data_IF_102835398514
#
_entry.id   IF_102835398514
#
_cell.length_a   1.000
_cell.length_b   1.000
_cell.length_c   1.000
_cell.angle_alpha   90.00
_cell.angle_beta   90.00
_cell.angle_gamma   90.00
#
_symmetry.space_group_name_H-M   'P 1'
#
loop_
_entity.id
_entity.type
_entity.pdbx_description
1 polymer ?
#
# COMPACT_ATOMS: atom_id res chain seq x y z
N UNK A 1 42.53 2.51 -9.76
CA UNK A 1 41.27 3.28 -9.99
C UNK A 1 40.31 3.55 -11.08
N UNK A 2 39.51 2.78 -11.34
CA UNK A 2 38.44 3.52 -12.31
C UNK A 2 37.64 4.63 -12.13
N UNK A 3 38.33 6.00 -12.62
CA UNK A 3 37.95 7.22 -12.83
C UNK A 3 36.17 7.04 -12.87
N UNK A 4 35.34 7.37 -12.16
CA UNK A 4 34.00 7.50 -12.59
C UNK A 4 33.87 8.86 -13.25
N UNK A 5 33.35 8.75 -14.21
CA UNK A 5 32.83 9.86 -14.62
C UNK A 5 31.54 10.68 -14.07
N UNK A 6 31.85 12.28 -13.82
CA UNK A 6 30.62 12.17 -13.05
C UNK A 6 29.57 13.22 -14.09
N UNK A 7 28.21 13.00 -13.80
CA UNK A 7 27.20 13.46 -14.39
C UNK A 7 27.81 14.57 -15.21
N UNK A 8 27.03 14.92 -16.65
CA UNK A 8 27.42 16.05 -17.09
C UNK A 8 25.84 17.15 -17.10
N UNK A 9 25.23 16.45 -16.56
CA UNK A 9 23.61 17.27 -15.63
C UNK A 9 23.40 17.14 -14.50
N UNK A 10 22.53 17.73 -13.70
CA UNK A 10 22.26 17.70 -12.37
C UNK A 10 23.57 18.36 -11.78
N UNK A 11 22.54 17.90 -9.86
CA UNK A 11 23.85 18.20 -9.08
C UNK A 11 24.46 17.02 -8.82
N UNK A 12 26.40 17.02 -8.44
CA UNK A 12 27.08 16.52 -8.14
C UNK A 12 26.88 16.42 -6.89
N UNK A 13 27.33 15.98 -5.79
CA UNK A 13 27.01 15.30 -4.33
C UNK A 13 28.37 14.32 -3.97
N UNK A 14 30.04 15.15 -3.95
CA UNK A 14 30.48 13.83 -3.29
C UNK A 14 30.37 13.52 -2.27
N UNK A 15 30.47 12.54 -1.61
CA UNK A 15 30.16 11.78 -0.58
C UNK A 15 31.33 10.92 0.12
N UNK A 16 31.80 10.60 1.58
CA UNK A 16 32.72 10.06 1.70
C UNK A 16 32.06 8.22 2.54
N UNK A 17 32.21 7.22 1.65
CA UNK A 17 31.91 5.76 1.98
C UNK A 17 32.48 5.60 3.55
N UNK A 18 33.00 6.74 4.35
CA UNK A 18 33.75 6.10 5.78
C UNK A 18 33.06 6.92 6.63
N UNK A 19 31.97 7.87 5.78
CA UNK A 19 30.72 8.68 6.59
C UNK A 19 30.06 7.66 7.21
N UNK A 20 29.38 8.22 8.26
CA UNK A 20 27.80 7.51 8.74
C UNK A 20 26.66 7.90 7.76
N UNK A 21 25.95 7.22 7.87
CA UNK A 21 24.42 7.53 7.53
C UNK A 21 24.11 8.76 7.49
N UNK A 22 24.60 9.54 8.53
CA UNK A 22 23.73 10.95 9.05
C UNK A 22 24.45 11.67 8.60
N UNK A 23 25.83 11.28 8.71
CA UNK A 23 26.97 12.78 8.15
C UNK A 23 26.48 12.44 6.77
N UNK A 24 26.90 11.76 5.95
CA UNK A 24 26.35 11.81 4.48
C UNK A 24 24.65 12.57 4.15
N UNK A 25 23.65 12.10 5.29
CA UNK A 25 22.60 12.76 5.14
C UNK A 25 22.68 13.90 4.81
N UNK A 26 23.12 14.58 6.14
CA UNK A 26 23.42 16.22 6.55
C UNK A 26 24.03 16.34 5.15
N UNK A 27 24.98 16.31 4.44
CA UNK A 27 25.74 16.56 3.35
C UNK A 27 24.55 16.66 1.97
N UNK A 28 24.23 15.64 1.60
CA UNK A 28 23.40 15.78 0.42
C UNK A 28 22.41 16.62 0.88
N UNK A 29 21.53 17.24 1.97
CA UNK A 29 20.55 17.79 2.42
C UNK A 29 21.06 19.60 2.19
N UNK A 30 22.08 19.64 2.67
CA UNK A 30 22.38 21.03 2.80
C UNK A 30 22.96 21.33 1.12
N UNK A 31 23.76 20.65 0.68
CA UNK A 31 23.59 20.53 -0.71
C UNK A 31 22.52 21.06 -2.02
N UNK A 32 21.27 20.22 -1.50
CA UNK A 32 20.05 19.90 -2.12
C UNK A 32 19.64 21.96 -1.74
N UNK A 33 19.37 21.81 -0.54
CA UNK A 33 19.08 23.30 -0.55
C UNK A 33 19.45 24.76 -0.58
N UNK A 34 21.12 24.53 -0.81
CA UNK A 34 22.05 25.67 -1.01
C UNK A 34 21.78 25.71 -3.15
N UNK A 35 21.44 24.68 -3.38
CA UNK A 35 20.74 25.07 -4.67
C UNK A 35 19.37 25.08 -5.04
N UNK A 36 18.44 25.24 -4.29
CA UNK A 36 17.17 25.75 -4.13
C UNK A 36 16.04 24.54 -4.79
N UNK A 37 16.55 23.77 -4.91
CA UNK A 37 16.03 22.73 -5.98
C UNK A 37 15.09 22.01 -5.36
N UNK A 38 14.41 22.33 -4.18
CA UNK A 38 13.30 21.82 -3.64
C UNK A 38 12.95 23.15 -2.37
N UNK A 39 11.13 22.55 -1.68
CA UNK A 39 10.83 23.28 -0.33
C UNK A 39 11.22 22.63 0.33
N UNK A 40 12.52 21.88 0.77
CA UNK A 40 12.93 21.23 1.71
C UNK A 40 13.13 22.65 2.77
N UNK A 41 12.67 21.47 4.45
CA UNK A 41 12.58 22.34 5.49
C UNK A 41 14.36 22.31 5.86
N UNK A 42 14.64 23.32 6.85
CA UNK A 42 16.08 23.40 7.39
C UNK A 42 16.14 22.44 8.28
N UNK A 43 16.93 21.64 8.12
CA UNK A 43 17.59 20.19 8.65
C UNK A 43 17.69 20.26 9.97
N UNK A 44 17.44 21.16 10.69
CA UNK A 44 18.14 21.48 12.39
C UNK A 44 16.24 21.88 12.75
N UNK A 45 15.11 21.27 11.87
CA UNK A 45 13.68 21.44 12.45
C UNK A 45 13.77 19.93 12.28
N UNK A 46 14.08 18.91 11.55
CA UNK A 46 14.27 17.79 11.49
C UNK A 46 14.68 16.42 12.22
N UNK A 47 14.44 15.88 12.82
CA UNK A 47 14.47 14.45 13.80
C UNK A 47 14.86 13.46 12.70
N UNK A 48 16.58 14.07 12.60
CA UNK A 48 17.22 13.19 11.53
C UNK A 48 17.34 11.70 12.48
N UNK A 49 17.26 11.67 13.92
CA UNK A 49 17.71 10.31 14.45
C UNK A 49 16.91 9.68 13.95
N UNK A 50 15.29 10.19 14.34
CA UNK A 50 13.89 9.32 13.71
C UNK A 50 14.26 8.97 12.16
N UNK A 51 14.21 9.82 11.44
CA UNK A 51 14.24 9.46 10.49
C UNK A 51 15.00 7.80 9.90
N UNK A 52 16.48 8.32 10.33
CA UNK A 52 17.01 6.93 9.99
C UNK A 52 16.81 6.19 11.00
N UNK A 53 16.23 5.96 11.71
CA UNK A 53 15.15 5.21 12.60
C UNK A 53 14.69 4.15 11.88
N UNK A 54 13.57 5.36 10.74
CA UNK A 54 12.53 4.10 10.24
C UNK A 54 13.42 3.82 8.82
N UNK A 55 14.07 4.53 8.31
CA UNK A 55 15.19 3.88 7.02
C UNK A 55 15.66 2.49 7.28
N UNK A 56 16.62 2.92 8.69
CA UNK A 56 17.19 1.72 9.11
C UNK A 56 16.15 -0.14 9.54
N UNK A 57 15.05 0.51 10.39
CA UNK A 57 13.92 -0.62 10.32
C UNK A 57 13.26 -1.35 9.03
N UNK A 58 13.03 -0.32 8.25
CA UNK A 58 12.53 -0.78 6.80
C UNK A 58 13.52 -1.19 5.99
N UNK A 59 14.58 -1.14 5.92
CA UNK A 59 15.73 -1.84 5.07
C UNK A 59 16.03 -2.86 5.64
N UNK A 60 16.13 -3.20 7.14
CA UNK A 60 16.96 -4.77 7.79
C UNK A 60 15.34 -5.27 7.76
N UNK A 61 13.91 -4.68 7.39
CA UNK A 61 12.88 -5.99 7.31
C UNK A 61 13.11 -6.44 5.74
N UNK A 62 13.35 -5.38 5.17
CA UNK A 62 13.63 -5.66 3.21
C UNK A 62 14.27 -6.73 2.71
N UNK A 63 15.49 -6.47 3.39
CA UNK A 63 16.29 -7.10 3.20
C UNK A 63 16.00 -8.64 3.86
N UNK A 64 15.24 -9.31 4.19
CA UNK A 64 14.41 -10.53 5.64
C UNK A 64 13.98 -11.12 4.09
N UNK A 65 13.46 -10.56 2.74
CA UNK A 65 12.82 -10.52 2.06
C UNK A 65 13.38 -11.68 0.56
N UNK A 66 13.30 -13.03 0.37
CA UNK A 66 14.65 -13.47 -0.61
C UNK A 66 13.80 -13.30 -2.12
N UNK A 67 12.63 -12.25 -1.87
CA UNK A 67 12.01 -11.37 -3.45
C UNK A 67 11.64 -10.10 -2.75
N UNK A 68 11.40 -9.21 -3.98
CA UNK A 68 10.94 -7.79 -3.96
C UNK A 68 9.60 -8.24 -3.48
N UNK A 69 9.10 -6.98 -2.17
CA UNK A 69 7.72 -7.25 -1.94
C UNK A 69 7.35 -6.63 -2.86
N UNK A 70 6.25 -7.03 -3.26
CA UNK A 70 5.45 -5.86 -3.90
C UNK A 70 4.12 -5.34 -3.65
N UNK A 71 3.47 -6.17 -2.91
CA UNK A 71 2.35 -5.32 -1.74
C UNK A 71 2.31 -5.88 0.06
N UNK A 72 1.80 -5.29 0.49
CA UNK A 72 1.62 -5.80 1.92
C UNK A 72 -0.15 -5.86 1.96
N UNK A 73 -0.68 -6.79 2.44
CA UNK A 73 -1.89 -7.12 2.54
C UNK A 73 -2.31 -8.03 4.01
N UNK A 74 -3.91 -8.15 4.10
CA UNK A 74 -4.56 -8.91 5.51
C UNK A 74 -5.00 -10.18 3.78
N UNK A 75 -4.34 -11.23 4.16
CA UNK A 75 -4.85 -12.01 3.69
C UNK A 75 -6.27 -12.74 4.30
N UNK A 76 -7.50 -13.17 3.77
CA UNK A 76 -8.59 -13.84 4.32
C UNK A 76 -8.47 -14.91 4.56
N UNK A 77 -8.85 -15.48 5.70
CA UNK A 77 -8.42 -17.01 6.31
C UNK A 77 -9.81 -17.78 5.86
N UNK A 78 -10.78 -17.14 5.58
CA UNK A 78 -12.16 -17.91 5.38
C UNK A 78 -12.69 -17.38 3.89
N UNK A 79 -12.16 -17.75 2.39
CA UNK A 79 -12.49 -17.53 1.37
C UNK A 79 -14.35 -17.78 1.12
N UNK A 80 -14.26 -18.83 1.53
CA UNK A 80 -15.70 -19.11 1.68
C UNK A 80 -16.75 -18.19 2.04
N UNK A 81 -16.44 -17.80 3.40
CA UNK A 81 -17.40 -16.65 4.13
C UNK A 81 -17.58 -15.24 3.29
N UNK A 82 -16.39 -14.88 2.91
CA UNK A 82 -16.56 -13.88 2.14
C UNK A 82 -17.40 -14.15 0.81
N UNK A 83 -17.15 -15.03 -0.14
CA UNK A 83 -18.40 -15.96 -1.40
C UNK A 83 -19.70 -15.22 -0.77
N UNK A 84 -20.36 -16.39 -0.01
CA UNK A 84 -21.44 -16.25 1.08
C UNK A 84 -21.97 -15.16 0.55
N UNK A 85 -21.28 -13.63 1.12
CA UNK A 85 -21.95 -12.23 1.33
C UNK A 85 -22.60 -11.62 -0.03
N UNK A 86 -22.03 -12.42 -0.99
CA UNK A 86 -22.08 -11.77 -2.47
C UNK A 86 -23.28 -12.10 -3.34
N UNK A 87 -24.33 -11.49 -3.70
CA UNK A 87 -25.23 -12.08 -4.76
C UNK A 87 -25.09 -12.48 -6.19
N UNK A 88 -25.22 -13.68 -5.90
CA UNK A 88 -24.80 -14.70 -7.35
C UNK A 88 -24.77 -13.71 -8.57
N UNK A 89 -26.07 -12.66 -8.71
CA UNK A 89 -26.61 -12.16 -9.92
C UNK A 89 -25.03 -11.19 -10.07
N UNK A 90 -24.18 -10.75 -9.06
CA UNK A 90 -23.23 -9.63 -8.86
C UNK A 90 -21.84 -10.92 -9.50
N UNK A 91 -22.03 -11.94 -9.77
CA UNK A 91 -20.86 -12.41 -10.24
C UNK A 91 -20.74 -12.73 -11.57
N UNK A 92 -21.85 -12.28 -12.35
CA UNK A 92 -22.80 -13.00 -13.85
C UNK A 92 -21.02 -11.89 -15.14
N UNK A 93 -21.07 -12.81 -15.49
CA UNK A 93 -19.89 -12.67 -16.46
C UNK A 93 -18.45 -11.83 -16.28
N UNK A 94 -18.42 -12.49 -14.78
CA UNK A 94 -16.97 -12.13 -14.41
C UNK A 94 -16.34 -13.67 -13.69
N UNK A 95 -14.84 -13.05 -13.45
CA UNK A 95 -14.07 -14.39 -12.86
C UNK A 95 -13.54 -13.87 -11.51
N UNK A 96 -14.36 -15.05 -10.85
CA UNK A 96 -13.88 -15.01 -9.26
C UNK A 96 -12.39 -15.07 -8.74
N UNK A 97 -12.03 -14.74 -7.77
CA UNK A 97 -10.45 -14.61 -7.61
C UNK A 97 -10.02 -15.72 -6.58
N UNK A 98 -9.05 -16.29 -7.20
CA UNK A 98 -9.28 -17.60 -6.35
C UNK A 98 -8.32 -17.19 -4.64
N UNK A 99 -8.20 -16.29 -4.09
CA UNK A 99 -7.50 -15.74 -3.14
C UNK A 99 -8.02 -14.59 -2.97
N UNK A 100 -8.67 -14.27 -1.45
CA UNK A 100 -8.62 -12.71 -1.23
C UNK A 100 -7.98 -12.18 -0.53
N UNK A 101 -8.18 -10.94 -0.32
CA UNK A 101 -6.69 -10.46 0.52
C UNK A 101 -7.14 -8.61 0.70
N UNK A 102 -7.22 -7.76 1.78
CA UNK A 102 -7.02 -6.27 1.44
C UNK A 102 -5.52 -5.80 1.38
N UNK A 103 -5.89 -5.08 0.59
CA UNK A 103 -4.45 -4.20 0.12
C UNK A 103 -4.15 -3.06 0.91
N UNK A 104 -2.98 -3.28 2.14
CA UNK A 104 -2.67 -1.92 2.84
C UNK A 104 -1.68 -1.34 2.62
N UNK A 105 -1.23 -1.60 1.42
CA UNK A 105 0.30 -0.72 0.59
C UNK A 105 0.51 -1.81 -0.30
N UNK A 106 0.83 -0.61 -1.90
CA UNK A 106 1.05 -1.23 -2.64
C UNK A 106 2.61 -0.86 -2.95
N UNK A 107 3.32 -1.72 -3.25
CA UNK A 107 4.92 -0.97 -3.65
C UNK A 107 5.35 -1.38 -5.09
N UNK A 108 4.92 -2.44 -5.55
CA UNK A 108 4.85 -2.75 -6.81
C UNK A 108 6.42 -2.82 -7.54
N UNK A 109 6.67 -1.72 -8.64
CA UNK A 109 8.76 -1.67 -8.40
C UNK A 109 9.10 -0.28 -7.95
N UNK A 110 8.83 0.49 -7.67
CA UNK A 110 8.78 1.90 -7.40
C UNK A 110 9.43 1.63 -5.82
N UNK A 111 10.06 2.72 -5.18
CA UNK A 111 10.64 3.00 -3.50
C UNK A 111 9.18 2.91 -2.86
N UNK A 112 9.08 2.62 -1.78
CA UNK A 112 7.87 3.05 -0.64
C UNK A 112 8.13 4.54 -0.41
N UNK A 113 6.78 5.13 -1.18
CA UNK A 113 6.71 6.30 -0.16
C UNK A 113 6.28 6.62 0.71
N UNK A 114 5.89 5.96 1.47
CA UNK A 114 5.78 5.97 2.81
C UNK A 114 6.48 4.79 3.70
N UNK A 115 7.46 5.26 4.00
CA UNK A 115 8.61 4.83 5.08
C UNK A 115 7.95 4.81 6.95
N UNK A 116 7.27 5.68 7.29
CA UNK A 116 6.19 5.27 8.35
C UNK A 116 5.52 4.39 8.02
N UNK A 117 4.78 4.53 7.24
CA UNK A 117 3.61 3.61 6.99
C UNK A 117 4.08 2.04 6.80
N UNK A 118 4.98 2.17 6.18
CA UNK A 118 5.69 0.32 6.06
C UNK A 118 6.48 0.20 7.60
N UNK A 119 6.70 1.07 8.28
CA UNK A 119 7.33 0.52 9.78
C UNK A 119 6.35 -0.28 10.69
N UNK A 120 5.01 0.66 10.27
CA UNK A 120 3.72 0.49 11.23
C UNK A 120 2.79 -1.06 10.57
N UNK A 121 3.13 -1.04 9.52
CA UNK A 121 2.90 -2.36 8.79
C UNK A 121 3.92 -3.89 9.27
N UNK A 122 4.76 -3.60 9.37
CA UNK A 122 5.80 -4.69 9.58
C UNK A 122 5.82 -4.66 11.11
N UNK A 123 5.14 -3.89 11.69
CA UNK A 123 5.24 -4.26 13.17
C UNK A 123 3.93 -5.30 13.89
N UNK A 124 3.07 -4.91 12.46
CA UNK A 124 1.67 -6.15 12.83
C UNK A 124 2.00 -7.58 11.33
N UNK A 125 2.96 -8.16 11.38
CA UNK A 125 3.62 -9.08 10.28
C UNK A 125 3.01 -10.34 11.29
N UNK A 126 1.68 -11.26 10.63
CA UNK A 126 1.96 -12.15 10.55
C UNK A 126 0.52 -12.03 12.07
N UNK A 127 0.37 -10.64 12.15
CA UNK A 127 -0.88 -10.34 13.37
C UNK A 127 -2.50 -11.05 12.98
N UNK A 128 -3.07 -11.47 13.25
CA UNK A 128 -4.33 -11.66 13.10
C UNK A 128 -5.86 -10.67 12.98
N UNK A 129 -6.03 -10.04 11.91
CA UNK A 129 -6.88 -8.86 12.41
C UNK A 129 -8.31 -9.03 11.58
N UNK A 130 -9.27 -8.82 12.52
CA UNK A 130 -10.70 -8.37 12.09
C UNK A 130 -11.13 -7.45 11.23
N UNK A 131 -11.32 -7.76 10.01
CA UNK A 131 -12.83 -6.69 9.29
C UNK A 131 -13.83 -6.69 9.55
N UNK A 132 -14.55 -5.39 9.43
CA UNK A 132 -15.78 -5.24 9.02
C UNK A 132 -15.74 -4.88 7.77
N UNK A 133 -16.62 -5.45 7.41
CA UNK A 133 -17.26 -5.24 5.96
C UNK A 133 -18.75 -4.79 6.05
N UNK A 134 -18.81 -3.61 5.17
CA UNK A 134 -19.89 -2.97 5.17
C UNK A 134 -20.85 -2.94 3.65
N UNK A 135 -20.30 -3.10 2.47
CA UNK A 135 -21.36 -3.46 1.47
C UNK A 135 -20.05 -4.15 0.19
N UNK A 136 -21.25 -5.07 -0.49
CA UNK A 136 -20.88 -5.30 -1.67
C UNK A 136 -20.65 -4.54 -3.30
N UNK A 137 -20.00 -3.68 -3.50
CA UNK A 137 -20.44 -3.14 -5.21
C UNK A 137 -20.30 -4.19 -6.16
N UNK A 138 -20.88 -3.69 -7.66
CA UNK A 138 -21.18 -4.63 -8.26
C UNK A 138 -21.18 -3.47 -9.30
N UNK A 139 -20.49 -3.62 -10.80
CA UNK A 139 -21.15 -3.53 -12.12
C UNK A 139 -20.64 -4.49 -13.17
N UNK A 140 -20.78 -4.54 -14.67
CA UNK A 140 -20.62 -4.96 -15.60
C UNK A 140 -18.72 -5.67 -15.46
N UNK A 141 -18.03 -4.43 -15.03
CA UNK A 141 -16.55 -5.15 -14.93
C UNK A 141 -15.85 -5.16 -13.74
N UNK A 142 -16.62 -5.62 -12.24
CA UNK A 142 -15.79 -5.92 -11.48
C UNK A 142 -17.32 -5.66 -9.99
N UNK A 143 -16.54 -6.46 -9.32
CA UNK A 143 -16.91 -7.00 -8.12
C UNK A 143 -16.03 -6.82 -6.43
N UNK A 144 -16.50 -5.72 -5.52
CA UNK A 144 -15.99 -5.67 -4.85
C UNK A 144 -16.40 -5.85 -3.22
N UNK A 145 -16.37 -6.07 -2.15
CA UNK A 145 -16.38 -5.95 -0.83
C UNK A 145 -15.30 -4.49 -0.04
N UNK A 146 -16.42 -3.79 -0.22
CA UNK A 146 -16.18 -2.54 1.01
C UNK A 146 -15.30 -2.96 2.28
N UNK A 147 -14.60 -2.56 3.00
CA UNK A 147 -14.06 -2.59 4.20
C UNK A 147 -13.96 -1.84 5.08
N UNK A 148 -14.54 -1.90 6.18
CA UNK A 148 -14.20 0.11 6.57
C UNK A 148 -12.61 0.00 7.57
N UNK A 149 -11.95 0.84 7.47
CA UNK A 149 -11.06 1.43 8.28
C UNK A 149 -11.53 2.34 8.76
N UNK A 150 -11.28 2.85 10.35
CA UNK A 150 -11.44 3.96 11.27
C UNK A 150 -10.10 4.02 11.73
N UNK A 151 -9.51 3.48 11.80
CA UNK A 151 -8.13 3.35 12.21
C UNK A 151 -7.28 2.04 12.98
N UNK A 152 -8.27 0.77 12.59
CA UNK A 152 -7.48 -0.59 13.25
C UNK A 152 -6.21 -1.42 12.51
N UNK A 153 -6.46 -0.66 11.68
CA UNK A 153 -5.40 -1.36 10.87
C UNK A 153 -4.53 0.30 10.07
N UNK A 154 -3.43 0.13 10.05
CA UNK A 154 -2.63 0.54 9.04
C UNK A 154 -3.20 0.91 7.64
N UNK A 155 -3.20 1.43 6.53
CA UNK A 155 -3.50 1.17 5.35
C UNK A 155 -3.52 2.53 4.88
N UNK A 156 -3.02 2.76 3.62
CA UNK A 156 -2.24 3.82 2.13
C UNK A 156 -3.93 3.96 1.70
N UNK A 157 -4.45 2.66 1.03
CA UNK A 157 -5.79 2.56 0.28
C UNK A 157 -6.13 3.51 1.16
N UNK A 158 -7.71 4.97 0.67
CA UNK A 158 -8.53 5.12 1.03
C UNK A 158 -9.63 4.67 0.72
N UNK A 159 -10.12 3.48 0.22
CA UNK A 159 -10.95 2.48 0.37
C UNK A 159 -10.89 0.96 0.48
N UNK A 160 -10.45 0.48 1.64
CA UNK A 160 -9.82 -0.27 1.89
C UNK A 160 -11.12 -1.53 1.62
N UNK A 161 -10.51 -3.06 0.76
CA UNK A 161 -11.90 -3.48 0.19
C UNK A 161 -10.73 -5.10 0.00
N UNK A 162 -11.99 -5.69 -0.52
CA UNK A 162 -11.52 -7.46 -1.00
C UNK A 162 -11.97 -7.18 -2.61
N UNK A 163 -10.93 -7.11 -3.27
CA UNK A 163 -11.81 -7.63 -4.57
C UNK A 163 -12.32 -8.90 -4.96
N UNK A 164 -13.53 -9.08 -5.38
CA UNK A 164 -13.97 -10.22 -5.23
C UNK A 164 -14.00 -11.17 -6.62
N UNK A 165 -14.34 -10.32 -7.95
CA UNK A 165 -14.15 -10.78 -9.24
C UNK A 165 -14.24 -9.47 -10.24
N UNK A 166 -13.70 -10.18 -11.11
CA UNK A 166 -13.34 -8.78 -12.74
C UNK A 166 -13.63 -9.66 -13.80
N UNK A 167 -14.55 -8.70 -14.93
CA UNK A 167 -14.35 -8.87 -15.96
C UNK A 167 -12.96 -9.28 -16.66
N UNK A 168 -13.29 -10.25 -18.19
CA UNK A 168 -12.38 -10.36 -18.71
C UNK A 168 -10.97 -9.89 -18.77
N UNK A 169 -10.21 -9.21 -18.34
CA UNK A 169 -9.10 -7.95 -19.14
C UNK A 169 -9.17 -6.70 -18.35
N UNK A 170 -10.17 -6.75 -17.15
CA UNK A 170 -10.53 -5.99 -16.13
C UNK A 170 -9.11 -6.35 -14.97
N UNK A 171 -8.40 -5.57 -14.10
CA UNK A 171 -7.63 -5.70 -13.70
C UNK A 171 -8.05 -5.60 -12.04
N UNK A 172 -7.80 -6.11 -11.26
CA UNK A 172 -8.40 -6.12 -9.65
C UNK A 172 -7.89 -4.48 -9.21
N UNK A 173 -7.12 -3.33 -9.82
CA UNK A 173 -7.02 -2.39 -9.20
C UNK A 173 -8.12 -1.51 -9.38
N UNK A 174 -9.06 -1.76 -10.56
CA UNK A 174 -9.94 -1.24 -10.97
C UNK A 174 -10.88 -1.34 -9.55
N UNK A 175 -11.54 -1.57 -8.66
CA UNK A 175 -12.07 -2.04 -7.20
C UNK A 175 -11.94 -0.69 -6.64
N UNK A 176 -10.68 0.01 -7.07
CA UNK A 176 -10.73 1.38 -6.03
C UNK A 176 -11.88 2.20 -6.93
N UNK A 177 -12.05 2.44 -7.92
CA UNK A 177 -12.75 3.08 -9.08
C UNK A 177 -13.97 2.57 -8.67
N UNK A 178 -14.55 1.59 -8.78
CA UNK A 178 -15.66 1.04 -8.26
C UNK A 178 -16.26 1.30 -7.02
N UNK A 179 -15.47 1.78 -5.98
CA UNK A 179 -15.66 1.86 -4.42
C UNK A 179 -15.56 3.55 -4.21
N UNK A 180 -14.52 3.86 -5.25
CA UNK A 180 -14.48 5.95 -5.37
C UNK A 180 -16.21 6.40 -5.53
N UNK A 181 -16.15 7.50 -4.72
CA UNK A 181 -17.06 8.20 -4.29
C UNK A 181 -17.92 8.61 -5.97
N UNK A 182 -16.41 8.97 -6.92
CA UNK A 182 -16.76 9.86 -8.07
C UNK A 182 -17.70 8.77 -9.25
N UNK A 183 -17.99 7.54 -8.47
CA UNK A 183 -18.89 6.01 -9.29
C UNK A 183 -20.14 6.15 -8.75
N UNK A 184 -20.57 7.16 -7.36
CA UNK A 184 -21.35 6.50 -6.84
C UNK A 184 -22.92 7.31 -7.52
N UNK A 185 -23.13 7.62 -8.67
CA UNK A 185 -24.03 8.35 -9.42
C UNK A 185 -23.60 7.43 -10.89
N UNK A 186 -23.33 6.33 -11.03
CA UNK A 186 -22.91 5.38 -12.24
C UNK A 186 -24.27 4.44 -12.02
N UNK A 187 -25.00 4.68 -13.17
CA UNK A 187 -26.10 3.77 -13.19
C UNK A 187 -26.08 2.15 -13.50
N UNK A 188 -24.78 1.69 -13.66
CA UNK A 188 -24.56 0.42 -13.70
C UNK A 188 -24.03 -0.31 -12.59
N UNK A 189 -23.99 0.68 -11.68
CA UNK A 189 -23.20 0.57 -10.22
C UNK A 189 -24.65 -0.34 -9.53
N UNK A 190 -23.92 -1.21 -9.00
CA UNK A 190 -25.12 -1.97 -7.78
C UNK A 190 -24.45 -1.42 -6.43
N UNK A 191 -24.92 -1.48 -5.28
CA UNK A 191 -24.47 -1.66 -4.42
C UNK A 191 -25.35 -2.09 -3.13
N UNK A 192 -25.09 -3.11 -2.38
CA UNK A 192 -26.07 -3.91 -1.52
C UNK A 192 -25.13 -3.87 -0.39
N UNK A 193 -25.82 -3.30 0.45
CA UNK A 193 -25.34 -3.10 2.31
C UNK A 193 -25.17 -4.27 2.90
N UNK A 194 -24.21 -4.57 3.47
CA UNK A 194 -24.38 -5.87 4.27
C UNK A 194 -24.92 -5.72 5.79
N UNK A 195 -25.20 -7.19 6.18
CA UNK A 195 -25.63 -6.82 8.03
C UNK A 195 -24.70 -6.17 8.81
N UNK A 196 -24.91 -4.90 9.93
CA UNK A 196 -24.31 -4.22 10.16
C UNK A 196 -23.52 -5.06 11.10
N UNK A 197 -22.15 -5.09 11.45
CA UNK A 197 -21.14 -6.17 12.28
C UNK A 197 -20.63 -7.55 11.71
N UNK A 198 -21.14 -7.42 10.33
CA UNK A 198 -20.42 -8.22 9.59
C UNK A 198 -18.96 -8.59 9.48
N UNK A 199 -18.36 -9.56 9.91
CA UNK A 199 -16.61 -9.95 10.25
C UNK A 199 -16.17 -11.22 9.61
N UNK A 200 -14.95 -10.76 8.91
CA UNK A 200 -14.07 -11.52 9.11
C UNK A 200 -12.64 -11.52 9.34
N UNK A 201 -11.82 -12.50 9.73
CA UNK A 201 -10.42 -12.54 9.78
C UNK A 201 -9.38 -12.86 8.70
N UNK A 202 -8.62 -11.99 8.48
CA UNK A 202 -7.25 -12.16 8.17
C UNK A 202 -6.05 -12.13 8.37
N UNK A 203 -4.53 -12.34 7.73
CA UNK A 203 -3.76 -12.62 8.36
C UNK A 203 -2.88 -11.70 7.91
N UNK A 204 -2.15 -10.57 8.63
CA UNK A 204 -1.40 -9.67 7.64
C UNK A 204 0.21 -10.11 7.09
N UNK A 205 0.22 -9.92 5.65
CA UNK A 205 1.21 -10.32 5.27
C UNK A 205 1.70 -9.72 4.36
N UNK A 206 3.33 -9.97 3.98
CA UNK A 206 4.05 -9.19 2.87
C UNK A 206 3.88 -9.90 1.49
N UNK A 207 4.26 -9.41 0.23
CA UNK A 207 3.70 -10.85 -0.58
C UNK A 207 4.78 -10.17 -2.01
#
# INVERSE_FOLDING_TARGET
ATRCRPPTEGPLIEVSVADDTATIARRVWAELSARGLTDIPEIQTLDMAAALGVANACESFLCRFPRHVEYAAIQIASPERVLELVPPEMLDGKKVQKAFHVTTLYLGRDACKDPVLLQQLVGVLGESIELTLTSVASDPKGTAIAVRNEGEFPCENVHPHITIANAPGVPPVYSNELLDDSHADDPCRTVVSLPAGTRVTGTFVFR
#
